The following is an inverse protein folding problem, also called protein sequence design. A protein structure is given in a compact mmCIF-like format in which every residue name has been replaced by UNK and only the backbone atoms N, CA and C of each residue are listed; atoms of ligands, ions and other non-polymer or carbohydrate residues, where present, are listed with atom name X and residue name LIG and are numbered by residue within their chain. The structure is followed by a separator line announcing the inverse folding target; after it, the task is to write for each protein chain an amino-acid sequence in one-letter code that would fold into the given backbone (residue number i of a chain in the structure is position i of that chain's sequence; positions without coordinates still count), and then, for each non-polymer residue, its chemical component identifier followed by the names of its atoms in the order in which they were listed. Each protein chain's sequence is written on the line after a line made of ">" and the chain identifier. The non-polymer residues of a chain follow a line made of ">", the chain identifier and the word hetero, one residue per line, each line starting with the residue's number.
data_IF_511229332130
#
_entry.id   IF_511229332130
#
_cell.length_a   1.000
_cell.length_b   1.000
_cell.length_c   1.000
_cell.angle_alpha   90.00
_cell.angle_beta   90.00
_cell.angle_gamma   90.00
#
_symmetry.space_group_name_H-M   'P 1'
#
loop_
_entity.id
_entity.type
_entity.pdbx_description
1 polymer ?
#
# COMPACT_ATOMS: atom_id res chain seq x y z
N UNK A 1 -7.67 -42.02 45.96
CA UNK A 1 -7.02 -40.69 46.15
C UNK A 1 -8.24 -39.93 45.40
N UNK A 2 -8.74 -39.06 46.17
CA UNK A 2 -9.32 -38.15 45.47
C UNK A 2 -8.39 -37.01 45.29
N UNK A 3 -9.04 -36.52 43.49
CA UNK A 3 -7.81 -35.74 43.20
C UNK A 3 -8.00 -34.24 43.69
N UNK A 4 -6.96 -33.46 43.56
CA UNK A 4 -7.23 -31.93 43.98
C UNK A 4 -8.09 -30.98 43.32
N UNK A 5 -8.40 -31.77 41.71
CA UNK A 5 -9.19 -30.97 41.03
C UNK A 5 -10.81 -31.46 41.19
N UNK A 6 -11.28 -31.84 42.30
CA UNK A 6 -12.38 -31.95 42.26
C UNK A 6 -12.79 -31.16 43.51
N UNK A 7 -11.91 -30.54 44.19
CA UNK A 7 -11.91 -29.81 45.22
C UNK A 7 -11.75 -28.37 44.91
N UNK A 8 -10.52 -28.05 44.11
CA UNK A 8 -10.49 -26.55 43.59
C UNK A 8 -10.10 -26.77 42.42
N UNK A 9 -11.26 -26.29 41.80
CA UNK A 9 -11.41 -25.69 40.08
C UNK A 9 -10.27 -24.46 39.86
N UNK A 10 -9.34 -24.62 39.28
CA UNK A 10 -8.76 -23.30 38.90
C UNK A 10 -9.14 -23.02 37.64
N UNK A 11 -9.90 -21.77 36.98
CA UNK A 11 -9.80 -21.02 35.64
C UNK A 11 -9.11 -19.67 35.50
N UNK A 12 -7.89 -19.86 34.78
CA UNK A 12 -7.27 -18.82 34.34
C UNK A 12 -7.40 -18.21 33.01
N UNK A 13 -8.36 -16.89 33.21
CA UNK A 13 -8.66 -16.46 31.64
C UNK A 13 -7.18 -15.44 31.33
N UNK A 14 -6.82 -15.37 30.85
CA UNK A 14 -5.13 -14.20 30.30
C UNK A 14 -6.13 -13.55 29.28
N UNK A 15 -7.21 -12.35 30.37
CA UNK A 15 -7.58 -10.84 29.44
C UNK A 15 -6.31 -10.04 28.95
N UNK A 16 -6.07 -10.20 27.68
CA UNK A 16 -5.36 -9.62 27.19
C UNK A 16 -6.23 -8.02 26.26
N UNK A 17 -5.97 -7.03 26.16
CA UNK A 17 -6.28 -5.99 25.47
C UNK A 17 -5.95 -6.17 23.88
N UNK A 18 -6.84 -6.76 22.73
CA UNK A 18 -6.12 -6.37 21.60
C UNK A 18 -6.59 -5.21 20.80
N UNK A 19 -5.11 -4.79 20.41
CA UNK A 19 -5.24 -3.14 19.26
C UNK A 19 -5.36 -3.26 17.82
N UNK A 20 -6.30 -2.94 17.53
CA UNK A 20 -6.59 -2.89 15.60
C UNK A 20 -5.03 -2.30 15.13
N UNK A 21 -5.15 -3.61 14.19
CA UNK A 21 -3.43 -3.28 13.69
C UNK A 21 -3.72 -2.94 12.18
N UNK A 22 -2.65 -2.02 11.64
CA UNK A 22 -2.80 -1.71 10.23
C UNK A 22 -2.82 -2.46 9.29
N UNK A 23 -4.33 -2.86 8.19
CA UNK A 23 -3.81 -3.29 7.23
C UNK A 23 -2.56 -3.12 5.90
N UNK A 24 -2.13 -4.14 5.28
CA UNK A 24 -1.42 -3.76 3.84
C UNK A 24 -1.85 -4.36 3.07
N UNK A 25 -2.92 -5.00 2.93
CA UNK A 25 -3.71 -5.98 1.81
C UNK A 25 -4.78 -5.39 1.78
N UNK A 26 -5.42 -4.31 2.29
CA UNK A 26 -6.72 -3.77 1.60
C UNK A 26 -6.66 -2.67 0.68
N UNK A 27 -6.83 -2.56 -0.45
CA UNK A 27 -6.98 -1.41 -1.81
C UNK A 27 -8.29 -0.45 -1.36
N UNK A 28 -8.40 0.21 -2.01
CA UNK A 28 -9.49 1.45 -1.47
C UNK A 28 -9.72 2.27 -3.37
N UNK A 29 -10.58 1.93 -3.82
CA UNK A 29 -11.00 2.02 -5.04
C UNK A 29 -11.90 3.29 -4.91
N UNK A 30 -11.84 5.00 -5.21
CA UNK A 30 -12.23 6.01 -5.12
C UNK A 30 -13.11 6.24 -6.69
N UNK A 31 -14.36 6.59 -6.69
CA UNK A 31 -15.01 6.26 -7.87
C UNK A 31 -15.68 7.69 -7.75
N UNK A 32 -16.56 8.23 -8.58
CA UNK A 32 -17.73 8.89 -8.94
C UNK A 32 -18.59 8.26 -8.79
N UNK A 33 -19.51 8.89 -8.66
CA UNK A 33 -21.50 8.76 -8.86
C UNK A 33 -21.89 9.34 -9.32
N UNK A 34 -22.67 8.73 -10.63
CA UNK A 34 -23.52 9.77 -11.37
C UNK A 34 -24.86 10.58 -10.00
N UNK A 35 -25.03 11.71 -10.34
CA UNK A 35 -26.18 12.00 -9.77
C UNK A 35 -27.57 11.95 -10.28
N UNK A 36 -27.31 11.32 -11.03
CA UNK A 36 -29.02 10.56 -11.66
C UNK A 36 -28.38 8.98 -11.66
N UNK A 37 -29.85 8.64 -11.11
CA UNK A 37 -30.34 7.14 -11.02
C UNK A 37 -30.57 6.68 -12.48
N UNK A 38 -30.26 6.18 -13.56
CA UNK A 38 -30.87 5.27 -14.58
C UNK A 38 -31.66 3.81 -14.19
N UNK A 39 -33.23 4.53 -13.70
CA UNK A 39 -33.93 3.27 -13.14
C UNK A 39 -34.11 2.64 -14.90
N UNK A 40 -33.80 2.82 -15.70
CA UNK A 40 -33.82 1.58 -16.52
C UNK A 40 -33.85 0.43 -16.94
N UNK A 41 -33.05 0.14 -16.28
CA UNK A 41 -32.59 -1.28 -15.70
C UNK A 41 -33.14 -1.62 -14.43
N UNK A 42 -34.29 -2.52 -14.35
CA UNK A 42 -34.58 -2.50 -12.92
C UNK A 42 -33.56 -3.98 -12.26
N UNK A 43 -33.01 -4.86 -12.88
CA UNK A 43 -31.78 -5.63 -12.68
C UNK A 43 -30.72 -5.18 -12.15
N UNK A 44 -30.16 -4.10 -11.87
CA UNK A 44 -29.44 -3.00 -11.73
C UNK A 44 -29.65 -1.76 -11.19
N UNK A 45 -30.27 -2.09 -9.75
CA UNK A 45 -30.46 -0.84 -9.15
C UNK A 45 -29.13 0.24 -9.09
N UNK A 46 -29.49 1.56 -9.48
CA UNK A 46 -28.52 2.49 -9.64
C UNK A 46 -28.36 2.94 -8.18
N UNK A 47 -27.34 3.21 -7.46
CA UNK A 47 -26.57 4.27 -6.55
C UNK A 47 -27.78 5.77 -6.42
N UNK A 48 -28.19 5.98 -5.33
CA UNK A 48 -28.84 7.18 -5.65
C UNK A 48 -27.63 8.36 -4.71
N UNK A 49 -27.42 9.63 -5.20
CA UNK A 49 -26.81 10.24 -3.95
C UNK A 49 -26.43 10.45 -3.23
N UNK A 50 -27.81 10.16 -2.57
CA UNK A 50 -27.95 9.87 -0.59
C UNK A 50 -27.52 9.08 -0.06
N UNK A 51 -26.33 8.48 -0.84
CA UNK A 51 -25.69 7.39 -0.55
C UNK A 51 -24.38 7.84 -0.18
N UNK A 52 -24.18 8.91 -0.40
CA UNK A 52 -22.61 9.45 -0.25
C UNK A 52 -22.57 10.09 1.15
N UNK A 53 -23.53 9.18 2.38
CA UNK A 53 -23.64 9.25 3.62
C UNK A 53 -22.71 8.04 4.26
N UNK A 54 -22.49 7.15 3.14
CA UNK A 54 -21.73 6.00 3.19
C UNK A 54 -20.31 6.02 2.31
N UNK A 55 -19.42 6.97 2.91
CA UNK A 55 -17.93 6.98 1.86
C UNK A 55 -17.24 6.25 1.67
N UNK A 56 -17.08 5.38 2.55
CA UNK A 56 -16.85 3.81 2.70
C UNK A 56 -17.20 2.74 2.50
N UNK A 57 -17.18 1.67 1.62
CA UNK A 57 -17.85 0.85 1.83
C UNK A 57 -16.73 -0.81 1.44
N UNK A 58 -16.88 -1.75 2.26
CA UNK A 58 -16.48 -2.89 2.34
C UNK A 58 -16.66 -4.28 1.32
N UNK A 59 -15.70 -4.72 0.59
CA UNK A 59 -17.00 -5.92 -0.79
C UNK A 59 -15.75 -7.07 -0.40
N UNK A 60 -16.39 -7.82 -0.50
CA UNK A 60 -15.31 -8.96 -0.50
C UNK A 60 -15.71 -10.09 -1.60
N UNK A 61 -16.49 -10.06 -2.33
CA UNK A 61 -17.26 -10.00 -4.33
C UNK A 61 -17.12 -8.63 -4.91
N UNK A 62 -17.06 -9.41 -6.26
CA UNK A 62 -17.36 -9.04 -7.14
C UNK A 62 -19.00 -8.74 -7.58
N UNK A 63 -19.79 -9.96 -6.95
CA UNK A 63 -20.92 -9.86 -7.16
C UNK A 63 -21.85 -8.80 -6.31
N UNK A 64 -21.33 -8.62 -5.00
CA UNK A 64 -21.70 -7.45 -3.99
C UNK A 64 -21.64 -6.64 -4.60
N UNK A 65 -20.38 -6.06 -5.43
CA UNK A 65 -20.11 -4.81 -6.04
C UNK A 65 -21.11 -4.48 -6.73
N UNK A 66 -21.19 -5.42 -7.94
CA UNK A 66 -22.31 -5.12 -9.01
C UNK A 66 -23.80 -4.77 -8.58
N UNK A 67 -24.11 -5.77 -7.17
CA UNK A 67 -25.20 -5.39 -6.95
C UNK A 67 -25.64 -4.11 -6.26
N UNK A 68 -25.03 -3.41 -5.87
CA UNK A 68 -24.62 -2.54 -5.01
C UNK A 68 -24.62 -1.08 -5.99
N UNK A 69 -23.70 -1.38 -7.14
CA UNK A 69 -22.66 -0.10 -7.79
C UNK A 69 -23.00 -0.47 -9.22
N UNK A 70 -23.58 -1.23 -9.86
CA UNK A 70 -23.50 -1.69 -11.23
C UNK A 70 -22.50 -2.21 -11.78
N UNK A 71 -22.77 -3.53 -12.74
CA UNK A 71 -22.16 -4.24 -13.05
C UNK A 71 -21.08 -3.37 -14.56
N UNK A 72 -21.59 -2.22 -14.67
CA UNK A 72 -21.43 -1.17 -15.71
C UNK A 72 -20.66 0.29 -14.99
N UNK A 73 -20.29 0.03 -13.65
CA UNK A 73 -20.05 1.06 -13.08
C UNK A 73 -18.45 0.94 -12.98
N UNK A 74 -17.69 2.03 -12.91
CA UNK A 74 -16.06 2.03 -12.50
C UNK A 74 -15.60 1.49 -11.54
N UNK A 75 -16.44 1.84 -10.20
CA UNK A 75 -16.07 0.23 -9.46
C UNK A 75 -15.73 -1.16 -9.75
N UNK A 76 -17.19 -1.55 -10.00
CA UNK A 76 -16.90 -2.73 -10.63
C UNK A 76 -15.65 -3.21 -12.01
N UNK A 77 -15.69 -2.29 -12.44
CA UNK A 77 -14.54 -2.79 -13.76
C UNK A 77 -13.09 -2.78 -12.78
N UNK A 78 -12.92 -1.60 -11.81
CA UNK A 78 -11.87 -1.92 -11.40
C UNK A 78 -11.65 -2.98 -10.13
N UNK A 79 -12.49 -3.28 -9.69
CA UNK A 79 -12.50 -4.30 -8.61
C UNK A 79 -12.54 -5.62 -9.47
N UNK A 80 -13.08 -5.86 -10.65
CA UNK A 80 -12.75 -6.66 -11.51
C UNK A 80 -11.49 -6.92 -12.27
N UNK A 81 -11.16 -6.05 -12.39
CA UNK A 81 -9.30 -6.11 -12.87
C UNK A 81 -8.16 -6.78 -11.02
N UNK A 82 -8.64 -6.01 -10.00
CA UNK A 82 -8.05 -6.45 -9.17
C UNK A 82 -7.85 -7.25 -8.88
N UNK A 83 -9.27 -8.41 -8.96
CA UNK A 83 -9.59 -9.71 -8.76
C UNK A 83 -9.42 -10.72 -9.73
N UNK A 84 -8.90 -10.28 -11.13
CA UNK A 84 -8.06 -10.87 -12.26
C UNK A 84 -6.77 -12.11 -12.38
N UNK A 85 -6.58 -11.64 -11.37
CA UNK A 85 -5.18 -12.33 -10.85
C UNK A 85 -5.69 -13.63 -9.83
N UNK A 86 -4.34 -14.49 -9.75
CA UNK A 86 -4.34 -16.11 -9.04
C UNK A 86 -4.40 -15.52 -7.80
N UNK A 87 -3.92 -14.20 -7.50
CA UNK A 87 -4.36 -14.00 -6.11
C UNK A 87 -4.71 -12.84 -6.09
N UNK A 88 -5.61 -12.25 -5.34
CA UNK A 88 -6.49 -10.98 -4.73
C UNK A 88 -6.50 -10.99 -3.54
N UNK A 89 -6.97 -9.56 -3.33
CA UNK A 89 -7.19 -9.32 -2.06
C UNK A 89 -8.44 -9.92 -1.38
N UNK A 90 -8.80 -10.11 -0.13
CA UNK A 90 -10.13 -10.69 0.33
C UNK A 90 -11.29 -9.99 0.70
N UNK A 91 -10.49 -8.45 1.10
CA UNK A 91 -11.60 -7.29 0.83
C UNK A 91 -11.33 -5.82 -0.10
N UNK A 92 -11.55 -5.75 -0.69
CA UNK A 92 -11.80 -3.89 -1.23
C UNK A 92 -12.36 -3.16 -0.74
N UNK A 93 -12.01 -2.09 -0.62
CA UNK A 93 -12.69 -0.89 -0.49
C UNK A 93 -13.33 0.21 -1.45
N UNK A 94 -14.51 0.24 -1.54
CA UNK A 94 -15.06 1.56 -2.37
C UNK A 94 -15.74 2.61 -1.86
N UNK A 95 -14.37 3.87 -2.15
CA UNK A 95 -14.31 5.33 -1.71
C UNK A 95 -15.36 5.87 -2.85
N UNK A 96 -15.98 6.21 -2.49
CA UNK A 96 -17.13 7.15 -3.29
C UNK A 96 -17.23 8.87 -3.51
N UNK A 97 -17.41 9.52 -4.43
CA UNK A 97 -17.57 11.09 -4.02
C UNK A 97 -18.74 11.20 -5.25
N UNK A 98 -19.32 12.73 -5.13
CA UNK A 98 -20.54 12.77 -6.10
C UNK A 98 -19.49 13.82 -7.21
N UNK A 99 -20.54 14.23 -8.28
CA UNK A 99 -19.98 14.75 -9.36
C UNK A 99 -19.78 16.16 -8.94
N UNK A 100 -20.48 16.73 -7.79
CA UNK A 100 -20.09 18.31 -7.74
C UNK A 100 -18.74 18.58 -6.53
N UNK A 101 -18.40 17.17 -6.22
CA UNK A 101 -16.98 16.98 -5.36
C UNK A 101 -15.70 16.55 -6.23
N UNK A 102 -14.60 17.39 -5.68
CA UNK A 102 -13.60 17.58 -6.66
C UNK A 102 -12.82 15.87 -6.05
N UNK A 103 -12.05 14.90 -6.90
CA UNK A 103 -11.47 13.95 -6.25
C UNK A 103 -10.50 14.53 -5.04
N UNK A 104 -9.37 15.70 -4.81
CA UNK A 104 -9.19 15.62 -3.68
C UNK A 104 -10.15 15.82 -2.73
N UNK A 105 -11.51 16.64 -2.75
CA UNK A 105 -12.13 16.46 -1.78
C UNK A 105 -12.75 15.42 -1.06
N UNK A 106 -12.82 14.27 -2.22
CA UNK A 106 -13.41 13.34 -2.03
C UNK A 106 -12.63 12.28 -2.07
N UNK A 107 -10.96 12.36 -1.70
CA UNK A 107 -10.10 11.31 -1.21
C UNK A 107 -9.62 12.19 0.59
N UNK A 108 -10.40 13.59 0.81
CA UNK A 108 -10.65 14.08 2.15
C UNK A 108 -11.28 13.51 2.89
N UNK A 109 -12.53 13.24 1.88
CA UNK A 109 -13.88 12.87 2.62
C UNK A 109 -13.74 11.28 3.30
N UNK A 110 -12.96 10.68 2.09
CA UNK A 110 -12.26 9.04 2.48
C UNK A 110 -11.34 8.48 3.58
N UNK A 111 -10.68 9.55 3.90
CA UNK A 111 -9.73 9.66 4.94
C UNK A 111 -10.24 10.02 6.10
N UNK A 112 -11.07 10.92 5.98
CA UNK A 112 -11.46 10.87 7.53
C UNK A 112 -12.91 10.06 7.97
N UNK A 113 -13.43 8.93 6.94
CA UNK A 113 -14.77 8.35 7.34
C UNK A 113 -13.71 6.86 7.75
N UNK A 114 -12.40 6.37 7.18
CA UNK A 114 -11.87 5.38 7.26
C UNK A 114 -10.43 5.12 7.13
N UNK A 115 -9.67 4.90 8.06
CA UNK A 115 -8.44 4.71 7.93
C UNK A 115 -7.78 3.03 7.47
N UNK A 116 -9.03 2.06 7.27
CA UNK A 116 -8.84 0.58 6.95
C UNK A 116 -7.99 -0.15 6.13
N UNK A 117 -7.73 0.76 4.87
CA UNK A 117 -7.29 1.08 3.40
C UNK A 117 -5.56 1.25 3.77
N UNK A 118 -5.10 0.88 2.55
CA UNK A 118 -3.64 0.96 2.57
C UNK A 118 -3.01 1.95 0.90
N UNK A 119 -3.39 1.01 -0.26
CA UNK A 119 -3.43 1.43 -1.08
C UNK A 119 -4.75 2.27 -2.19
N UNK A 120 -4.91 3.54 -2.75
CA UNK A 120 -5.82 4.48 -3.16
C UNK A 120 -4.98 3.75 -4.55
N UNK A 121 -6.49 3.66 -5.75
CA UNK A 121 -6.60 4.09 -6.73
C UNK A 121 -8.27 4.77 -7.31
N UNK A 122 -7.75 5.47 -8.02
CA UNK A 122 -9.07 6.33 -8.63
C UNK A 122 -9.59 5.81 -10.29
N UNK A 123 -10.71 6.09 -10.37
CA UNK A 123 -11.52 5.92 -11.73
C UNK A 123 -10.89 7.07 -12.91
N UNK A 124 -11.01 8.12 -12.39
CA UNK A 124 -10.12 8.94 -13.48
C UNK A 124 -8.69 9.10 -13.56
N UNK A 125 -8.75 9.27 -15.18
CA UNK A 125 -6.94 9.14 -15.49
C UNK A 125 -6.90 10.65 -16.00
N UNK A 126 -7.61 11.74 -15.83
CA UNK A 126 -7.44 12.88 -15.89
C UNK A 126 -5.92 13.57 -15.22
N UNK A 127 -4.81 14.04 -15.68
CA UNK A 127 -3.24 14.51 -15.27
C UNK A 127 -4.14 15.84 -14.06
N UNK A 128 -5.03 16.52 -14.12
CA UNK A 128 -5.07 17.50 -13.09
C UNK A 128 -5.59 16.75 -11.89
N UNK A 129 -6.58 15.39 -11.47
CA UNK A 129 -7.10 14.97 -10.97
C UNK A 129 -6.12 13.75 -10.14
N UNK A 130 -4.95 13.12 -11.13
CA UNK A 130 -4.10 12.39 -10.57
C UNK A 130 -2.90 13.30 -9.88
N UNK A 131 -2.98 14.67 -10.03
CA UNK A 131 -1.69 15.45 -9.47
C UNK A 131 -1.97 16.01 -8.04
N UNK A 132 -3.83 16.01 -7.96
CA UNK A 132 -4.49 16.85 -7.02
C UNK A 132 -4.39 15.46 -6.08
N UNK A 133 -4.65 14.63 -6.66
CA UNK A 133 -4.75 13.23 -5.54
C UNK A 133 -3.61 12.83 -4.50
N UNK A 134 -2.02 12.83 -5.68
CA UNK A 134 -1.04 12.87 -5.76
C UNK A 134 -0.47 13.35 -4.13
N UNK A 135 -0.98 14.97 -4.39
CA UNK A 135 -0.66 15.68 -3.32
C UNK A 135 -0.92 15.54 -2.00
N UNK A 136 -1.98 15.34 -1.77
CA UNK A 136 -2.73 15.09 -0.54
C UNK A 136 -2.70 13.45 0.33
N UNK A 137 -2.46 12.46 -0.66
CA UNK A 137 -1.63 11.51 -0.29
C UNK A 137 -0.41 11.56 -0.32
N UNK A 138 0.52 12.19 -0.24
CA UNK A 138 2.05 12.63 0.43
C UNK A 138 2.30 12.93 0.89
N UNK A 139 0.92 13.32 2.04
CA UNK A 139 1.09 14.18 3.35
C UNK A 139 0.58 12.76 4.36
N UNK A 140 0.66 11.66 3.48
CA UNK A 140 0.06 10.60 4.52
C UNK A 140 1.06 9.13 4.39
N UNK A 141 0.40 8.33 5.23
CA UNK A 141 1.32 7.22 5.34
C UNK A 141 0.37 5.94 4.27
N UNK A 142 0.55 6.29 3.21
CA UNK A 142 -0.63 5.52 1.93
C UNK A 142 0.35 5.76 0.59
N UNK A 143 -0.50 4.77 0.11
CA UNK A 143 0.02 4.86 -1.05
C UNK A 143 -0.79 5.10 -2.34
N UNK A 144 -0.74 5.82 -3.46
CA UNK A 144 -1.32 6.00 -4.84
C UNK A 144 -0.99 5.59 -6.34
N UNK A 145 -1.71 4.45 -6.67
CA UNK A 145 -1.87 3.70 -7.83
C UNK A 145 -2.37 4.36 -8.43
N UNK A 146 -2.51 5.23 -9.74
CA UNK A 146 -2.84 5.68 -10.78
C UNK A 146 -2.52 5.03 -12.27
N UNK A 147 -2.96 5.22 -13.19
CA UNK A 147 -2.91 4.82 -14.53
C UNK A 147 -3.03 6.09 -15.56
N UNK A 148 -2.32 5.96 -16.81
CA UNK A 148 -2.60 7.25 -17.47
C UNK A 148 -2.69 6.54 -19.22
N UNK A 149 -3.23 7.21 -19.81
CA UNK A 149 -3.84 6.86 -21.57
C UNK A 149 -2.57 7.74 -22.21
N UNK A 150 -2.33 8.90 -21.80
CA UNK A 150 -1.62 10.24 -22.51
C UNK A 150 -0.46 9.76 -23.16
N UNK A 151 -0.55 10.33 -24.33
CA UNK A 151 0.40 9.86 -25.53
C UNK A 151 1.80 10.47 -25.13
N UNK A 152 1.51 11.64 -24.18
CA UNK A 152 2.46 12.87 -23.82
C UNK A 152 3.56 12.25 -23.58
N UNK A 153 3.10 11.26 -22.38
CA UNK A 153 4.00 10.63 -21.41
C UNK A 153 5.52 9.83 -22.02
N UNK A 154 5.12 9.22 -23.17
CA UNK A 154 5.81 8.65 -23.90
C UNK A 154 7.08 9.09 -24.94
N UNK A 155 6.90 10.85 -24.69
CA UNK A 155 7.27 11.58 -24.92
C UNK A 155 8.57 12.46 -24.54
N UNK A 156 9.70 12.33 -25.06
CA UNK A 156 11.02 12.43 -24.17
C UNK A 156 11.20 13.95 -24.41
N UNK A 157 10.70 14.43 -25.28
CA UNK A 157 10.96 16.46 -25.23
C UNK A 157 9.46 16.84 -24.37
N UNK A 158 8.42 16.20 -24.14
CA UNK A 158 7.13 16.56 -22.65
C UNK A 158 7.83 17.28 -21.67
N UNK A 159 7.66 18.13 -20.91
CA UNK A 159 7.43 18.64 -19.78
C UNK A 159 6.44 19.19 -19.31
N UNK A 160 5.40 18.73 -19.60
CA UNK A 160 4.09 19.54 -19.40
C UNK A 160 3.08 17.95 -18.75
N UNK A 161 3.36 16.54 -19.07
CA UNK A 161 2.83 15.76 -18.86
C UNK A 161 2.20 14.91 -17.63
N UNK A 162 1.50 14.39 -17.11
CA UNK A 162 1.51 13.72 -15.76
C UNK A 162 2.82 12.84 -15.16
N UNK A 163 3.60 12.34 -15.83
CA UNK A 163 4.46 11.68 -15.42
C UNK A 163 5.87 12.45 -15.35
N UNK A 164 6.17 13.63 -16.15
CA UNK A 164 6.63 14.74 -15.68
C UNK A 164 6.51 15.51 -14.44
N UNK A 165 5.14 15.70 -14.14
CA UNK A 165 4.79 16.89 -13.04
C UNK A 165 4.94 16.01 -11.86
N UNK A 166 4.60 14.81 -11.83
CA UNK A 166 4.80 13.98 -11.08
C UNK A 166 6.13 13.47 -10.45
N UNK A 167 7.40 13.63 -11.62
CA UNK A 167 8.72 13.28 -11.31
C UNK A 167 9.25 14.27 -10.68
N UNK A 168 8.86 15.43 -10.60
CA UNK A 168 9.67 16.65 -10.37
C UNK A 168 9.02 17.11 -9.24
N UNK A 169 7.56 16.57 -8.84
CA UNK A 169 7.03 17.21 -7.30
C UNK A 169 7.19 16.58 -6.02
N UNK A 170 8.27 15.99 -6.12
CA UNK A 170 8.60 15.23 -4.83
C UNK A 170 7.24 13.81 -3.98
N UNK A 171 6.48 13.55 -5.35
CA UNK A 171 5.73 12.77 -5.04
C UNK A 171 6.37 10.65 -4.44
N UNK A 172 6.85 10.60 -3.61
CA UNK A 172 7.44 9.52 -3.40
C UNK A 172 6.22 8.54 -2.94
N UNK A 173 4.96 8.60 -2.84
CA UNK A 173 4.13 7.82 -2.43
C UNK A 173 3.12 7.87 -3.53
N UNK A 174 3.39 8.03 -4.86
CA UNK A 174 2.38 7.74 -5.61
C UNK A 174 3.39 6.87 -7.11
N UNK A 175 2.56 6.00 -7.67
CA UNK A 175 3.01 5.28 -8.48
C UNK A 175 2.29 5.66 -9.66
N UNK A 176 2.70 6.11 -11.02
CA UNK A 176 2.22 5.82 -11.97
C UNK A 176 2.44 4.58 -12.95
N UNK A 177 1.42 4.23 -14.13
CA UNK A 177 1.55 3.30 -14.78
C UNK A 177 0.54 3.63 -16.18
N UNK A 178 1.93 3.62 -17.41
CA UNK A 178 1.45 4.11 -18.90
C UNK A 178 0.51 2.73 -19.54
N UNK A 179 -0.68 2.67 -19.93
CA UNK A 179 -0.89 2.06 -21.34
C UNK A 179 -2.10 2.82 -21.78
N UNK A 180 -2.28 2.43 -23.00
CA UNK A 180 -2.73 2.96 -24.32
C UNK A 180 -4.35 2.92 -23.72
N UNK A 181 -4.85 2.11 -23.36
CA UNK A 181 -6.32 1.51 -22.76
C UNK A 181 -6.71 1.85 -21.34
N UNK A 182 -5.65 2.65 -20.72
CA UNK A 182 -5.90 2.99 -19.36
C UNK A 182 -6.99 3.01 -18.86
N UNK A 183 -8.50 3.94 -19.28
CA UNK A 183 -9.18 4.15 -19.36
C UNK A 183 -10.10 3.03 -19.09
N UNK A 184 -9.91 2.10 -19.89
CA UNK A 184 -10.90 0.23 -19.98
C UNK A 184 -10.20 -0.66 -19.15
N UNK A 185 -8.89 -0.90 -19.42
CA UNK A 185 -8.13 -1.84 -18.72
C UNK A 185 -7.47 -1.85 -17.51
N UNK A 186 -7.71 -0.29 -16.65
CA UNK A 186 -7.48 -0.52 -15.32
C UNK A 186 -6.16 -0.97 -15.07
N UNK A 187 -5.03 -0.80 -15.77
CA UNK A 187 -3.84 -1.94 -15.23
C UNK A 187 -3.23 -1.62 -13.87
N UNK A 188 -3.18 -0.58 -13.27
CA UNK A 188 -2.85 0.02 -11.85
C UNK A 188 -3.60 -0.99 -11.06
N UNK A 189 -5.05 -1.62 -10.85
CA UNK A 189 -5.94 -2.18 -10.71
C UNK A 189 -5.42 -3.91 -10.39
N UNK A 190 -5.24 -4.33 -11.73
CA UNK A 190 -4.48 -5.80 -12.31
C UNK A 190 -3.55 -5.86 -11.38
N UNK A 191 -2.25 -4.49 -11.42
CA UNK A 191 -1.23 -4.90 -10.80
C UNK A 191 -1.70 -4.74 -9.13
N UNK A 192 -1.80 -4.03 -8.44
CA UNK A 192 -1.72 -3.54 -7.67
C UNK A 192 -2.46 -4.73 -6.52
N UNK A 193 -4.03 -5.48 -7.17
CA UNK A 193 -4.76 -6.54 -6.78
C UNK A 193 -3.76 -7.20 -6.64
N UNK A 194 -3.14 -8.29 -7.35
CA UNK A 194 -1.82 -9.09 -7.84
C UNK A 194 -0.86 -9.47 -6.20
N UNK A 195 -0.51 -8.24 -6.02
CA UNK A 195 0.83 -7.59 -5.19
C UNK A 195 0.33 -7.17 -3.83
N UNK A 196 -0.78 -6.49 -4.15
CA UNK A 196 -1.17 -6.26 -2.42
C UNK A 196 -1.40 -7.14 -1.45
N UNK A 197 -1.67 -8.40 -1.77
CA UNK A 197 -2.16 -9.50 -0.97
C UNK A 197 -0.77 -10.11 -0.38
N UNK A 198 0.31 -9.77 -0.91
CA UNK A 198 1.89 -10.58 -0.55
C UNK A 198 2.03 -9.65 1.01
N UNK A 199 3.24 -10.73 1.60
CA UNK A 199 4.00 -9.77 3.05
C UNK A 199 4.38 -8.55 2.62
N UNK A 200 4.48 -7.59 3.12
CA UNK A 200 5.53 -6.76 2.87
C UNK A 200 6.90 -7.12 3.32
N UNK A 201 7.68 -7.02 2.49
CA UNK A 201 9.58 -7.50 2.34
C UNK A 201 9.33 -8.47 1.73
N UNK A 202 8.00 -9.12 1.27
CA UNK A 202 8.60 -10.77 0.83
C UNK A 202 8.81 -10.58 -0.78
N UNK A 203 7.88 -9.86 -1.59
CA UNK A 203 7.91 -9.53 -2.66
C UNK A 203 8.44 -8.15 -3.16
N UNK A 204 8.79 -8.08 -4.46
CA UNK A 204 9.68 -6.71 -5.41
C UNK A 204 8.25 -6.59 -6.45
N UNK A 205 7.52 -5.41 -6.81
CA UNK A 205 6.30 -5.00 -7.52
C UNK A 205 7.07 -4.89 -9.14
N UNK A 206 8.12 -5.15 -9.47
CA UNK A 206 8.89 -5.41 -10.64
C UNK A 206 9.02 -6.48 -11.18
N UNK A 207 8.75 -6.91 -12.53
CA UNK A 207 8.60 -8.33 -13.25
C UNK A 207 7.10 -8.94 -12.71
N UNK A 208 6.14 -8.07 -12.62
CA UNK A 208 4.73 -8.90 -11.94
C UNK A 208 3.73 -9.21 -13.75
N UNK A 209 3.02 -10.41 -13.62
CA UNK A 209 1.85 -10.16 -14.35
C UNK A 209 0.78 -9.65 -14.51
N UNK A 210 0.24 -8.86 -15.20
CA UNK A 210 -1.29 -8.29 -15.67
C UNK A 210 -2.47 -9.27 -15.40
N UNK A 211 -3.20 -9.83 -15.22
CA UNK A 211 -3.76 -10.77 -15.67
C UNK A 211 -5.21 -9.93 -16.33
N UNK A 212 -4.99 -10.28 -17.68
CA UNK A 212 -6.78 -9.86 -18.51
C UNK A 212 -5.93 -8.43 -19.42
N UNK A 213 -4.57 -8.01 -19.19
CA UNK A 213 -4.14 -6.99 -19.58
C UNK A 213 -3.49 -7.48 -21.03
N UNK A 214 -3.45 -6.19 -21.82
CA UNK A 214 -3.14 -6.56 -23.22
C UNK A 214 -1.74 -6.38 -23.30
N UNK A 215 -0.99 -6.43 -23.36
CA UNK A 215 0.50 -5.73 -23.45
C UNK A 215 0.61 -4.50 -24.72
N UNK A 216 1.26 -3.36 -23.90
CA UNK A 216 1.86 -2.03 -25.14
C UNK A 216 3.30 -2.74 -25.90
N UNK A 217 3.14 -2.38 -27.29
CA UNK A 217 4.02 -2.54 -28.05
C UNK A 217 4.36 -0.83 -27.76
N UNK A 218 5.75 -0.73 -27.43
CA UNK A 218 6.59 0.40 -27.30
C UNK A 218 8.23 0.56 -27.77
N UNK A 219 8.25 2.06 -28.44
CA UNK A 219 9.29 1.99 -28.99
C UNK A 219 10.62 2.24 -28.00
N UNK A 220 12.30 1.85 -28.12
CA UNK A 220 12.68 2.22 -27.06
C UNK A 220 12.94 3.21 -26.72
N UNK A 221 12.69 4.48 -27.47
CA UNK A 221 12.58 5.93 -27.36
C UNK A 221 12.03 6.24 -26.55
N UNK A 222 10.31 5.52 -26.82
CA UNK A 222 9.38 5.39 -25.68
C UNK A 222 9.41 5.12 -24.07
N UNK A 223 10.00 3.55 -24.50
CA UNK A 223 11.04 3.14 -22.48
C UNK A 223 11.81 3.70 -21.83
N UNK A 224 12.54 5.00 -22.78
CA UNK A 224 13.72 5.85 -22.02
C UNK A 224 12.99 6.93 -21.50
N UNK A 225 11.88 7.22 -21.87
CA UNK A 225 10.96 8.40 -22.10
C UNK A 225 10.32 8.03 -20.75
N UNK A 226 9.62 6.69 -20.88
CA UNK A 226 8.86 6.55 -19.32
C UNK A 226 9.67 6.26 -18.32
N UNK A 227 10.62 5.73 -18.27
CA UNK A 227 12.10 5.80 -17.73
C UNK A 227 12.76 6.63 -16.89
N UNK A 228 12.87 7.98 -17.81
CA UNK A 228 13.25 8.97 -17.30
C UNK A 228 11.68 9.99 -16.24
N UNK A 229 10.85 9.41 -16.50
CA UNK A 229 10.17 10.00 -15.97
C UNK A 229 9.52 9.37 -14.49
N UNK A 230 10.34 8.47 -14.31
CA UNK A 230 9.78 7.23 -13.57
C UNK A 230 8.74 6.70 -13.44
N UNK A 231 7.88 6.26 -14.70
CA UNK A 231 6.42 5.76 -15.45
C UNK A 231 6.50 4.50 -15.74
N UNK A 232 5.97 3.93 -15.02
CA UNK A 232 5.92 2.00 -15.04
C UNK A 232 4.78 1.52 -16.02
N UNK A 233 5.05 0.10 -16.68
CA UNK A 233 4.68 0.13 -18.09
C UNK A 233 4.37 -1.79 -18.42
N UNK A 234 3.94 -1.66 -18.48
CA UNK A 234 3.16 -3.49 -19.60
C UNK A 234 3.50 -3.35 -20.45
N UNK A 235 4.79 -4.54 -20.76
CA UNK A 235 5.24 -5.34 -22.17
C UNK A 235 5.35 -6.44 -22.00
N UNK A 236 5.67 -7.23 -22.74
CA UNK A 236 5.95 -8.52 -23.26
C UNK A 236 7.56 -8.62 -23.35
N UNK A 237 8.00 -9.20 -22.53
CA UNK A 237 10.23 -9.29 -22.79
C UNK A 237 9.50 -10.85 -23.05
N UNK A 238 10.31 -11.51 -24.17
CA UNK A 238 10.92 -12.97 -24.08
C UNK A 238 9.77 -14.15 -24.24
N UNK A 239 8.48 -13.30 -24.54
CA UNK A 239 6.69 -13.92 -24.46
C UNK A 239 6.42 -13.74 -22.76
N UNK A 240 7.08 -13.39 -22.06
CA UNK A 240 6.30 -12.72 -21.06
C UNK A 240 5.80 -11.67 -21.07
N UNK A 241 4.58 -11.22 -20.34
CA UNK A 241 4.18 -10.26 -20.47
C UNK A 241 3.90 -9.63 -19.14
N UNK A 242 4.66 -8.94 -18.55
CA UNK A 242 4.92 -8.30 -17.01
C UNK A 242 5.03 -6.57 -17.03
N UNK A 243 4.84 -6.25 -15.89
CA UNK A 243 5.20 -4.75 -15.25
C UNK A 243 6.33 -4.76 -15.41
N UNK A 244 7.24 -3.21 -15.56
CA UNK A 244 8.25 -3.06 -15.29
C UNK A 244 8.73 -2.42 -15.13
N UNK A 245 9.92 -2.11 -14.07
CA UNK A 245 10.73 -1.33 -12.92
C UNK A 245 9.81 -1.27 -11.57
N UNK A 246 9.07 -1.31 -11.17
CA UNK A 246 8.47 -1.63 -9.86
C UNK A 246 8.66 -0.34 -9.11
N UNK A 247 8.94 1.00 -9.24
CA UNK A 247 9.17 2.42 -8.69
C UNK A 247 8.35 3.23 -8.53
N UNK A 248 7.92 4.49 -7.93
CA UNK A 248 7.56 5.57 -7.70
C UNK A 248 7.71 6.58 -8.21
N UNK A 249 6.60 7.39 -8.52
CA UNK A 249 7.15 8.70 -9.21
C UNK A 249 8.33 9.30 -8.90
N UNK A 250 9.31 9.59 -7.91
CA UNK A 250 10.45 9.90 -7.58
C UNK A 250 11.69 8.78 -7.71
N UNK A 251 11.13 7.92 -8.43
CA UNK A 251 12.20 6.16 -8.85
C UNK A 251 12.37 5.77 -7.24
N UNK A 252 11.82 5.90 -6.15
CA UNK A 252 12.06 4.99 -5.28
C UNK A 252 11.12 3.60 -5.12
N UNK A 253 11.96 2.38 -4.91
CA UNK A 253 11.04 1.34 -4.75
C UNK A 253 10.04 0.93 -4.23
N UNK A 254 8.78 0.54 -5.01
CA UNK A 254 7.36 0.22 -4.56
C UNK A 254 7.23 -0.52 -2.96
N UNK A 255 8.05 -1.70 -3.25
CA UNK A 255 8.35 -2.54 -2.21
C UNK A 255 8.85 -2.19 -0.75
N UNK A 256 10.33 -1.32 -1.14
CA UNK A 256 10.80 -0.52 0.18
C UNK A 256 9.79 0.61 0.88
N UNK A 257 9.02 1.05 0.19
CA UNK A 257 8.34 2.01 0.49
C UNK A 257 7.12 1.56 1.19
N UNK A 258 6.62 0.51 0.92
CA UNK A 258 5.44 -0.19 1.48
C UNK A 258 6.30 -1.26 2.71
N UNK A 259 7.30 -1.61 2.98
CA UNK A 259 8.18 -2.36 3.49
C UNK A 259 8.25 -1.50 5.02
N UNK A 260 8.76 -0.02 4.69
CA UNK A 260 9.04 0.67 5.54
C UNK A 260 7.97 1.12 6.34
N UNK A 261 6.41 1.25 5.67
CA UNK A 261 5.46 1.61 6.11
C UNK A 261 5.24 0.70 7.19
N UNK A 262 4.76 -0.73 6.73
CA UNK A 262 4.83 -1.78 7.30
C UNK A 262 5.86 -1.88 9.03
N UNK A 263 6.97 -1.49 8.92
CA UNK A 263 8.06 -1.22 9.62
C UNK A 263 7.72 -0.39 10.95
N UNK A 264 7.05 0.78 10.48
CA UNK A 264 6.70 1.70 11.21
C UNK A 264 5.33 1.34 12.07
N UNK A 265 4.20 1.02 11.48
CA UNK A 265 2.93 0.46 11.87
C UNK A 265 3.68 -0.73 12.79
N UNK A 266 3.97 -1.83 12.72
CA UNK A 266 4.33 -2.56 13.63
C UNK A 266 4.79 -2.43 14.57
N UNK A 267 6.21 -1.67 14.49
CA UNK A 267 6.93 -1.09 15.66
C UNK A 267 5.98 -0.54 16.71
N UNK A 268 5.04 0.24 16.25
CA UNK A 268 4.37 1.65 16.81
C UNK A 268 2.93 0.62 17.76
N UNK A 269 2.75 -0.28 17.03
CA UNK A 269 1.48 -1.65 17.65
C UNK A 269 2.24 -2.08 18.72
N UNK A 270 3.42 -2.66 18.35
CA UNK A 270 3.69 -3.90 19.31
C UNK A 270 4.13 -3.07 20.70
N UNK A 271 5.00 -2.05 20.59
CA UNK A 271 5.17 -0.92 21.96
C UNK A 271 3.93 -0.49 22.37
N UNK A 272 3.01 0.25 21.70
CA UNK A 272 1.84 0.31 22.47
C UNK A 272 1.04 -0.59 22.89
N UNK A 273 0.85 -2.07 22.46
CA UNK A 273 0.15 -3.38 22.60
C UNK A 273 1.40 -3.71 24.41
N UNK A 274 2.69 -3.57 24.16
CA UNK A 274 3.63 -3.91 25.51
C UNK A 274 2.99 -2.89 26.79
N UNK A 275 2.53 -1.70 26.17
CA UNK A 275 2.30 -0.42 27.28
C UNK A 275 0.83 -0.91 28.06
N UNK A 276 0.09 -1.12 26.84
CA UNK A 276 -1.39 -1.62 27.84
C UNK A 276 -1.52 -2.74 28.30
N UNK A 277 -0.89 -3.91 28.38
CA UNK A 277 -1.09 -4.79 28.60
C UNK A 277 0.12 -5.00 29.52
N UNK A 278 0.82 -4.21 30.29
CA UNK A 278 1.42 -4.32 31.30
C UNK A 278 1.05 -3.49 32.26
N UNK A 279 1.08 -3.80 33.71
CA UNK A 279 0.59 -2.48 34.83
C UNK A 279 1.71 -1.17 35.06
N UNK A 280 2.71 -1.52 34.67
CA UNK A 280 4.10 -0.54 34.28
C UNK A 280 5.05 -1.15 33.41
N UNK A 281 5.69 -0.41 32.87
CA UNK A 281 6.84 0.36 32.02
C UNK A 281 7.65 1.05 33.44
N UNK A 282 8.51 0.28 33.96
CA UNK A 282 9.00 1.38 35.07
C UNK A 282 10.59 2.41 33.99
N UNK A 283 10.72 3.27 34.60
CA UNK A 283 11.62 4.49 33.48
C UNK A 283 12.96 4.07 34.31
N UNK A 284 13.40 2.50 33.87
CA UNK A 284 15.03 1.97 34.11
C UNK A 284 15.38 1.26 33.19
N UNK A 285 16.53 1.10 33.38
CA UNK A 285 17.32 0.17 31.94
C UNK A 285 16.29 -0.78 31.72
N UNK A 286 16.04 -1.29 32.95
CA UNK A 286 14.78 -2.85 32.45
C UNK A 286 13.42 -2.51 31.77
N UNK A 287 13.33 -1.59 32.02
CA UNK A 287 11.91 -0.90 31.29
C UNK A 287 12.29 -0.15 30.02
N UNK A 288 13.67 0.06 29.59
CA UNK A 288 14.02 0.35 28.02
C UNK A 288 14.12 -1.04 27.66
N UNK A 289 14.83 -2.28 28.24
CA UNK A 289 15.04 -3.46 27.52
C UNK A 289 13.42 -4.11 27.23
N UNK A 290 12.57 -3.65 27.75
CA UNK A 290 11.35 -4.23 27.80
C UNK A 290 10.74 -3.97 26.49
N UNK A 291 11.19 -2.36 25.95
CA UNK A 291 10.62 -1.90 24.66
C UNK A 291 11.39 -2.23 23.82
N UNK A 292 12.78 -2.04 24.20
CA UNK A 292 14.22 -2.50 23.00
C UNK A 292 13.60 -3.90 22.33
N UNK A 293 13.16 -5.18 23.41
CA UNK A 293 12.28 -6.15 23.06
C UNK A 293 11.51 -6.36 21.95
N UNK A 294 10.72 -5.46 22.07
CA UNK A 294 9.60 -5.32 20.60
C UNK A 294 9.62 -4.86 19.77
N UNK A 295 10.53 -3.91 19.52
CA UNK A 295 11.72 -3.31 18.44
C UNK A 295 12.06 -4.42 17.57
N UNK A 296 13.27 -5.23 18.34
CA UNK A 296 13.87 -6.21 17.84
C UNK A 296 12.85 -7.40 17.78
N UNK A 297 11.86 -7.86 17.89
CA UNK A 297 10.87 -8.23 17.24
C UNK A 297 10.21 -8.27 16.03
N UNK A 298 9.76 -7.02 15.80
CA UNK A 298 9.22 -6.76 14.43
C UNK A 298 10.28 -6.24 13.56
N UNK A 299 11.46 -5.94 13.47
CA UNK A 299 13.34 -6.50 13.02
C UNK A 299 13.07 -7.71 12.60
N UNK A 300 13.09 -8.39 13.89
CA UNK A 300 13.42 -10.07 13.47
C UNK A 300 12.08 -10.73 12.02
N UNK A 301 11.04 -10.08 12.43
CA UNK A 301 10.21 -10.28 11.63
C UNK A 301 10.25 -9.62 10.58
N UNK A 302 11.19 -8.83 10.03
CA UNK A 302 11.33 -7.99 8.75
C UNK A 302 12.48 -8.41 8.12
N UNK A 303 13.40 -9.34 8.86
CA UNK A 303 14.01 -10.16 8.22
C UNK A 303 13.85 -11.82 7.85
N UNK A 304 12.53 -12.06 8.50
CA UNK A 304 11.86 -13.54 8.11
C UNK A 304 10.95 -13.41 7.32
N UNK A 305 10.40 -12.07 6.83
CA UNK A 305 9.97 -11.44 5.46
C UNK A 305 10.80 -11.35 4.25
N UNK A 306 12.12 -10.87 4.61
CA UNK A 306 13.14 -10.77 3.65
C UNK A 306 13.18 -9.57 3.24
N UNK A 307 12.48 -8.27 3.92
CA UNK A 307 12.74 -7.11 3.59
C UNK A 307 13.95 -6.27 4.60
N UNK A 308 14.31 -6.62 5.20
CA UNK A 308 15.89 -7.01 5.67
C UNK A 308 16.59 -8.27 5.75
N UNK A 309 18.20 -7.82 5.31
CA UNK A 309 19.72 -8.32 5.53
C UNK A 309 19.53 -9.12 6.81
N UNK A 310 19.80 -10.30 6.86
CA UNK A 310 20.54 -11.25 8.04
C UNK A 310 21.85 -10.41 8.49
N UNK A 311 22.67 -10.48 7.02
CA UNK A 311 23.98 -9.62 7.12
C UNK A 311 24.16 -7.99 6.63
N UNK A 312 24.86 -7.21 7.73
CA UNK A 312 24.90 -7.40 9.01
C UNK A 312 23.93 -7.64 9.63
N UNK A 313 24.01 -8.21 10.84
CA UNK A 313 22.82 -8.36 11.88
C UNK A 313 21.93 -6.90 12.39
N UNK A 314 20.90 -7.15 12.32
CA UNK A 314 20.52 -6.15 12.57
C UNK A 314 20.43 -5.57 14.06
N UNK A 315 20.66 -4.45 14.78
CA UNK A 315 20.81 -4.30 15.97
C UNK A 315 19.68 -2.84 16.62
N UNK A 316 19.39 -3.35 17.75
CA UNK A 316 18.19 -2.42 18.51
C UNK A 316 19.13 -1.51 19.56
N UNK A 317 19.85 -0.21 19.47
CA UNK A 317 20.08 0.47 20.61
C UNK A 317 19.46 1.20 21.51
N UNK A 318 19.52 0.77 22.88
CA UNK A 318 18.74 1.42 23.81
C UNK A 318 19.11 2.36 24.37
N UNK A 319 17.96 3.64 24.71
CA UNK A 319 18.94 4.96 25.56
C UNK A 319 19.24 3.75 27.58
N UNK A 320 20.76 5.15 27.78
CA UNK A 320 21.26 5.00 28.56
C UNK A 320 20.10 6.21 29.29
N UNK A 321 19.36 5.21 30.18
CA UNK A 321 18.13 5.92 31.04
C UNK A 321 18.73 6.91 32.39
N UNK A 322 20.18 6.73 32.58
CA UNK A 322 20.56 7.56 33.52
C UNK A 322 21.36 8.78 33.09
N UNK A 323 21.37 8.81 31.59
CA UNK A 323 21.44 9.52 30.80
C UNK A 323 20.39 10.74 30.26
N UNK A 324 18.90 9.98 30.80
CA UNK A 324 18.00 10.83 29.69
C UNK A 324 17.55 12.24 31.04
N UNK A 325 17.73 13.27 30.56
CA UNK A 325 17.04 14.47 31.05
C UNK A 325 16.53 14.24 32.16
N UNK A 326 16.26 14.71 33.72
CA UNK A 326 15.09 14.74 34.82
C UNK A 326 14.02 15.08 34.50
N UNK A 327 13.91 16.68 33.62
CA UNK A 327 12.68 17.07 33.22
C UNK A 327 11.63 15.96 32.33
N UNK A 328 12.57 15.34 31.10
CA UNK A 328 11.90 14.08 30.55
C UNK A 328 11.49 12.97 31.34
N UNK A 329 12.24 12.61 32.23
CA UNK A 329 11.96 11.62 33.32
C UNK A 329 10.68 11.91 34.07
N UNK A 330 11.07 13.29 34.54
CA UNK A 330 9.65 13.64 35.17
C UNK A 330 8.06 13.90 34.43
N UNK A 331 8.61 13.78 32.61
CA UNK A 331 7.22 13.94 32.24
C UNK A 331 6.84 12.15 31.64
N UNK A 332 7.98 11.35 32.16
CA UNK A 332 7.52 9.99 31.77
C UNK A 332 8.23 9.33 30.07
N UNK A 333 8.73 10.55 29.88
CA UNK A 333 9.08 10.04 28.55
C UNK A 333 10.61 9.22 28.24
N UNK A 334 10.82 8.30 27.51
CA UNK A 334 11.62 7.59 27.18
C UNK A 334 11.76 7.74 25.87
N UNK A 335 12.88 8.36 25.81
CA UNK A 335 12.95 8.36 24.37
C UNK A 335 14.76 7.93 24.02
N UNK A 336 15.18 8.18 22.53
CA UNK A 336 16.26 7.70 21.47
C UNK A 336 16.46 6.22 21.95
N UNK A 337 14.99 5.51 21.37
CA UNK A 337 15.73 4.40 20.74
C UNK A 337 16.18 4.51 19.73
N UNK A 338 16.90 3.46 18.86
CA UNK A 338 17.06 3.42 17.74
C UNK A 338 17.62 2.15 17.20
N UNK A 339 17.51 2.15 15.55
CA UNK A 339 18.11 0.79 15.57
C UNK A 339 18.71 1.06 13.88
N UNK A 340 19.78 -0.23 13.58
CA UNK A 340 20.37 0.23 11.98
C UNK A 340 19.98 -1.56 11.93
N UNK A 341 19.06 -1.08 10.22
CA UNK A 341 19.42 -2.26 9.96
C UNK A 341 19.48 -2.09 8.53
N UNK A 342 19.33 -3.46 7.49
CA UNK A 342 20.11 -3.15 6.22
C UNK A 342 18.72 -3.80 5.57
N UNK A 343 18.25 -2.76 4.11
CA UNK A 343 17.15 -3.74 3.56
C UNK A 343 17.88 -4.94 2.69
N UNK A 344 16.96 -5.67 2.57
CA UNK A 344 17.87 -6.67 1.35
C UNK A 344 17.62 -6.75 0.03
N UNK A 345 16.46 -5.26 -0.55
CA UNK A 345 15.97 -5.37 -1.49
C UNK A 345 16.46 -6.40 -2.62
N UNK A 346 15.63 -6.25 -4.21
CA UNK A 346 15.51 -7.19 -4.95
C UNK A 346 16.78 -6.83 -5.97
N UNK A 347 16.60 -8.24 -6.68
CA UNK A 347 17.75 -8.49 -7.56
C UNK A 347 16.75 -7.90 -9.04
N UNK A 348 17.09 -6.43 -9.75
CA UNK A 348 16.71 -7.12 -10.80
C UNK A 348 17.13 -6.50 -12.29
N UNK A 349 18.34 -6.90 -11.99
CA UNK A 349 19.70 -6.70 -13.35
C UNK A 349 20.91 -7.77 -12.66
N UNK A 350 21.03 -8.76 -13.75
CA UNK A 350 22.33 -9.27 -13.32
C UNK A 350 23.42 -9.45 -14.62
N UNK A 351 24.77 -8.95 -14.21
CA UNK A 351 25.63 -8.95 -14.85
C UNK A 351 26.81 -10.19 -15.14
N UNK A 352 26.60 -10.95 -16.29
CA UNK A 352 27.20 -11.75 -16.45
C UNK A 352 28.50 -11.91 -17.41
N UNK A 353 30.02 -12.27 -16.73
CA UNK A 353 30.93 -11.91 -17.74
C UNK A 353 31.38 -13.30 -17.64
N UNK A 354 31.75 -14.21 -18.86
CA UNK A 354 32.62 -15.19 -18.99
C UNK A 354 33.29 -15.17 -20.11
N UNK A 355 34.58 -16.10 -20.18
CA UNK A 355 35.66 -16.25 -21.13
C UNK A 355 35.52 -17.91 -21.87
N UNK A 356 35.27 -17.63 -22.80
CA UNK A 356 35.42 -19.41 -23.21
C UNK A 356 36.79 -19.37 -24.04
N UNK A 357 37.83 -20.07 -23.56
CA UNK A 357 38.92 -20.76 -24.13
C UNK A 357 39.22 -22.20 -25.22
N UNK A 358 39.89 -22.39 -26.19
CA UNK A 358 40.31 -23.58 -26.82
C UNK A 358 41.49 -24.28 -25.52
#
# INVERSE_FOLDING_TARGET
>A
MAELSNIVEVYISRETTQIDTASFDKPLFLVELPDTVDNTDPMHPVYTPADVSQRVRAYTSLTSVGTDLGINSAAYRMVAKAFSGDQRPSTVYIGVKNTTETYAQGVQAVLAASNEWYILAIDSKSATNISAVAEIIQATRKMFFASTADAAVINPTSTTDVGYTLSNSNYDRTVLVYHPDAVTAHPECAWLGSQIVEVPGSNTWAFKKGAGLATTSLSETAVQALKAKNVNYFISIAGASVFLDGVTSQGEWIDTMIFVDWMYARIQEQVFYRIINKKKIPMTQAGATIIGAEIRSVISQGVANGGIADTPAPRVIEPNVLAIPEIQRGQRIMGDFKFEARLAGAVHKVVIRGTVGY
#
